data_IF_096683536127
#
_entry.id   IF_096683536127
#
_cell.length_a   1.000
_cell.length_b   1.000
_cell.length_c   1.000
_cell.angle_alpha   90.00
_cell.angle_beta   90.00
_cell.angle_gamma   90.00
#
_symmetry.space_group_name_H-M   'P 1'
#
loop_
_entity.id
_entity.type
_entity.pdbx_description
1 polymer ?
#
# COMPACT_ATOMS: atom_id res chain seq x y z
N UNK A 1 3.51 -18.23 21.68
CA UNK A 1 2.36 -19.21 21.28
C UNK A 1 2.03 -20.58 22.02
N UNK A 2 1.98 -21.19 22.54
CA UNK A 2 1.60 -22.74 23.09
C UNK A 2 1.97 -23.74 22.04
N UNK A 3 2.34 -23.69 21.07
CA UNK A 3 2.61 -24.93 19.78
C UNK A 3 3.90 -25.46 20.52
N UNK A 4 3.61 -26.74 20.23
CA UNK A 4 4.93 -27.94 20.41
C UNK A 4 6.07 -27.28 19.08
N UNK A 5 7.43 -26.94 19.53
CA UNK A 5 8.49 -26.93 18.73
C UNK A 5 8.71 -27.66 17.47
N UNK A 6 8.54 -28.64 18.07
CA UNK A 6 8.78 -29.58 17.06
C UNK A 6 7.59 -29.62 15.71
N UNK A 7 6.35 -29.76 16.35
CA UNK A 7 5.17 -28.99 15.07
C UNK A 7 5.24 -28.07 14.77
N UNK A 8 6.05 -27.23 15.19
CA UNK A 8 6.12 -25.61 14.10
C UNK A 8 7.29 -26.16 13.05
N UNK A 9 8.73 -26.31 13.69
CA UNK A 9 9.48 -27.29 12.46
C UNK A 9 8.87 -27.95 11.46
N UNK A 10 8.40 -29.00 11.90
CA UNK A 10 7.43 -29.95 11.02
C UNK A 10 6.68 -29.16 9.83
N UNK A 11 5.78 -28.28 10.59
CA UNK A 11 5.17 -27.25 9.40
C UNK A 11 5.91 -26.54 8.68
N UNK A 12 6.58 -26.05 9.39
CA UNK A 12 8.31 -24.91 8.46
C UNK A 12 8.87 -25.89 7.23
N UNK A 13 8.52 -27.12 7.72
CA UNK A 13 9.61 -28.34 6.55
C UNK A 13 9.26 -29.38 5.78
N UNK A 14 8.62 -30.68 6.20
CA UNK A 14 8.06 -31.61 5.77
C UNK A 14 6.54 -31.02 5.06
N UNK A 15 6.23 -30.32 6.12
CA UNK A 15 4.47 -30.59 5.37
C UNK A 15 4.71 -29.11 4.38
N UNK A 16 5.59 -28.35 4.47
CA UNK A 16 5.70 -27.19 2.81
C UNK A 16 6.28 -28.57 1.80
N UNK A 17 6.99 -29.01 2.12
CA UNK A 17 7.80 -29.75 0.77
C UNK A 17 6.90 -31.19 -0.01
N UNK A 18 6.16 -31.39 1.46
CA UNK A 18 4.85 -32.59 1.08
C UNK A 18 3.73 -31.59 0.30
N UNK A 19 3.48 -30.75 0.40
CA UNK A 19 2.67 -29.33 -0.04
C UNK A 19 2.50 -29.01 -1.50
N UNK A 20 4.19 -28.69 -2.12
CA UNK A 20 4.91 -28.73 -2.96
C UNK A 20 5.07 -29.91 -3.65
N UNK A 21 5.33 -31.08 -3.34
CA UNK A 21 5.42 -31.91 -3.80
C UNK A 21 7.17 -32.45 -4.19
N UNK A 22 7.73 -31.41 -3.26
CA UNK A 22 9.37 -31.69 -3.03
C UNK A 22 10.40 -32.21 -2.35
N UNK A 23 9.10 -33.31 -1.54
CA UNK A 23 9.64 -34.01 -0.27
C UNK A 23 10.81 -35.62 -0.83
N UNK A 24 10.59 -35.43 -1.82
CA UNK A 24 12.16 -36.33 -2.46
C UNK A 24 13.56 -35.65 -2.54
N UNK A 25 13.40 -33.97 -2.16
CA UNK A 25 14.54 -33.70 -2.47
C UNK A 25 15.21 -32.42 -1.01
N UNK A 26 13.71 -32.42 -0.25
CA UNK A 26 14.07 -31.37 0.74
C UNK A 26 12.94 -31.39 1.83
N UNK A 27 13.23 -30.17 3.17
CA UNK A 27 12.01 -30.14 4.11
C UNK A 27 12.11 -31.69 5.39
N UNK A 28 13.39 -32.51 5.23
CA UNK A 28 13.48 -33.19 6.17
C UNK A 28 15.29 -33.35 6.23
N UNK A 29 16.00 -34.04 7.20
CA UNK A 29 16.94 -34.62 6.90
C UNK A 29 17.03 -36.06 6.54
N UNK A 30 17.30 -36.77 5.52
CA UNK A 30 17.55 -37.90 5.06
C UNK A 30 18.50 -37.62 4.40
N UNK A 31 18.99 -39.47 3.99
CA UNK A 31 20.19 -39.68 2.87
C UNK A 31 19.23 -39.58 1.20
N UNK A 32 20.42 -38.59 0.52
CA UNK A 32 19.71 -38.35 -1.23
C UNK A 32 19.25 -36.99 -1.10
N UNK A 33 18.50 -36.62 0.41
CA UNK A 33 18.11 -34.89 -0.10
C UNK A 33 19.25 -34.05 0.23
N UNK A 34 18.75 -32.77 -0.24
CA UNK A 34 19.55 -31.32 -0.50
C UNK A 34 19.75 -31.00 0.66
N UNK A 35 21.03 -30.80 1.18
CA UNK A 35 21.58 -30.31 2.45
C UNK A 35 21.21 -29.08 2.85
N UNK A 36 20.11 -28.51 3.23
CA UNK A 36 19.52 -27.39 3.28
C UNK A 36 19.21 -27.54 4.59
N UNK A 37 20.29 -26.95 5.75
CA UNK A 37 20.06 -27.56 7.10
C UNK A 37 20.28 -25.60 8.11
N UNK A 38 19.28 -25.51 9.33
CA UNK A 38 19.68 -25.01 10.71
C UNK A 38 20.18 -25.89 11.28
N UNK A 39 21.26 -25.26 12.13
CA UNK A 39 21.83 -25.63 13.41
C UNK A 39 21.31 -23.87 14.28
N UNK A 40 20.33 -24.72 14.90
CA UNK A 40 19.66 -23.53 16.12
C UNK A 40 20.41 -23.77 17.55
N UNK A 41 20.50 -23.16 18.08
CA UNK A 41 20.97 -23.12 19.90
C UNK A 41 19.66 -23.99 20.37
N UNK A 42 18.92 -23.86 20.23
CA UNK A 42 17.37 -24.67 21.24
C UNK A 42 16.01 -24.65 20.33
N UNK A 43 15.25 -25.15 20.28
CA UNK A 43 14.09 -25.44 19.63
C UNK A 43 13.08 -24.09 19.92
N UNK A 44 13.04 -23.45 21.67
CA UNK A 44 12.47 -22.40 21.91
C UNK A 44 12.58 -21.19 21.47
N UNK A 45 13.60 -20.79 21.76
CA UNK A 45 14.51 -19.49 21.02
C UNK A 45 14.43 -19.71 19.65
N UNK A 46 15.20 -20.64 18.87
CA UNK A 46 15.23 -21.03 17.73
C UNK A 46 16.33 -19.78 17.22
N UNK A 47 17.44 -19.57 17.99
CA UNK A 47 18.39 -18.43 17.16
C UNK A 47 19.34 -19.49 16.28
N UNK A 48 19.39 -18.93 15.11
CA UNK A 48 20.17 -19.77 14.32
C UNK A 48 21.41 -19.54 14.26
N UNK A 49 22.40 -20.10 14.59
CA UNK A 49 23.42 -20.06 14.80
C UNK A 49 24.15 -20.87 13.38
N UNK A 50 23.66 -21.23 12.28
CA UNK A 50 24.38 -22.11 11.17
C UNK A 50 23.37 -22.30 10.55
N UNK A 51 23.90 -21.63 9.03
CA UNK A 51 22.60 -22.21 7.84
C UNK A 51 23.79 -22.66 6.65
N UNK A 52 23.23 -24.23 6.41
CA UNK A 52 23.66 -24.78 5.46
C UNK A 52 23.02 -24.84 4.10
N UNK A 53 23.03 -24.42 3.25
CA UNK A 53 22.57 -24.33 1.61
C UNK A 53 23.29 -25.26 0.83
N UNK A 54 22.53 -26.17 0.40
CA UNK A 54 23.08 -27.20 -0.81
C UNK A 54 24.47 -27.77 -0.48
N UNK A 55 24.41 -27.72 1.11
CA UNK A 55 25.91 -28.61 1.34
C UNK A 55 26.88 -27.66 1.72
N UNK A 56 27.01 -26.46 1.80
CA UNK A 56 27.44 -25.50 2.08
C UNK A 56 26.76 -24.47 2.57
N UNK A 57 27.95 -24.54 4.45
CA UNK A 57 27.91 -23.55 5.39
C UNK A 57 27.39 -21.56 4.75
N UNK A 58 26.47 -21.25 4.60
CA UNK A 58 26.48 -19.90 3.78
C UNK A 58 26.30 -19.18 4.51
N UNK A 59 25.87 -19.26 5.96
CA UNK A 59 25.81 -18.18 7.26
C UNK A 59 26.30 -19.18 8.58
N UNK A 60 26.95 -17.89 9.32
CA UNK A 60 27.83 -18.37 10.59
C UNK A 60 27.51 -17.21 11.70
N UNK A 61 26.92 -17.45 12.78
CA UNK A 61 26.38 -16.65 13.82
C UNK A 61 25.86 -15.45 13.33
N UNK A 62 25.02 -15.19 12.37
CA UNK A 62 24.68 -13.69 11.78
C UNK A 62 25.20 -13.77 10.74
N UNK A 63 26.64 -14.17 10.64
CA UNK A 63 27.58 -13.61 9.19
C UNK A 63 27.19 -14.09 8.10
N UNK A 64 27.00 -13.74 7.16
CA UNK A 64 26.74 -14.28 5.74
C UNK A 64 28.05 -14.26 4.95
N UNK A 65 28.30 -15.58 4.27
CA UNK A 65 29.20 -15.72 3.55
C UNK A 65 29.67 -15.35 2.58
N UNK A 66 28.69 -14.42 1.59
CA UNK A 66 28.61 -14.06 0.16
C UNK A 66 28.36 -12.46 0.13
N UNK A 67 28.97 -12.24 -0.95
CA UNK A 67 28.72 -10.70 -1.28
C UNK A 67 27.37 -10.19 -1.70
N UNK A 68 26.48 -9.90 -1.64
CA UNK A 68 25.20 -9.75 -1.88
C UNK A 68 25.03 -8.77 -2.92
N UNK A 69 25.53 -8.87 -4.02
CA UNK A 69 25.41 -7.54 -4.94
C UNK A 69 24.03 -7.20 -5.52
N UNK A 70 23.92 -6.41 -5.77
CA UNK A 70 22.43 -5.57 -5.87
C UNK A 70 22.79 -6.02 -7.66
N UNK A 71 21.40 -6.77 -8.44
CA UNK A 71 21.31 -7.02 -9.37
C UNK A 71 21.18 -5.89 -10.44
N UNK A 72 21.89 -6.14 -11.52
CA UNK A 72 20.96 -4.94 -12.49
C UNK A 72 20.06 -4.76 -13.01
N UNK A 73 19.01 -4.04 -12.83
CA UNK A 73 17.62 -3.44 -12.99
C UNK A 73 17.75 -3.45 -14.44
N UNK A 74 16.70 -4.32 -15.01
CA UNK A 74 16.56 -3.61 -16.87
C UNK A 74 15.97 -1.91 -17.09
N UNK A 75 15.76 -1.56 -17.96
CA UNK A 75 15.95 -0.29 -17.59
C UNK A 75 13.73 0.01 -18.13
N UNK A 76 13.15 -1.32 -17.91
CA UNK A 76 11.60 -1.55 -18.30
C UNK A 76 11.38 -1.36 -16.30
N UNK A 77 12.44 -1.92 -15.59
CA UNK A 77 11.74 -1.76 -14.22
C UNK A 77 11.68 -0.51 -13.30
N UNK A 78 12.22 0.63 -14.31
CA UNK A 78 12.70 2.07 -14.20
C UNK A 78 11.37 3.11 -14.48
N UNK A 79 11.67 3.73 -13.71
CA UNK A 79 10.58 5.50 -14.26
C UNK A 79 8.80 4.77 -14.88
N UNK A 80 8.75 3.65 -13.85
CA UNK A 80 7.33 2.95 -14.33
C UNK A 80 6.23 3.94 -13.51
N UNK A 81 6.38 5.49 -12.83
CA UNK A 81 4.92 6.15 -12.19
C UNK A 81 5.02 6.90 -13.74
N UNK A 82 3.93 6.67 -14.61
CA UNK A 82 3.93 8.02 -15.57
C UNK A 82 2.35 8.46 -15.14
N UNK A 83 2.51 9.59 -15.43
CA UNK A 83 1.60 10.47 -15.36
C UNK A 83 1.70 11.50 -16.91
N UNK A 84 0.68 11.58 -17.38
CA UNK A 84 0.17 12.40 -18.76
C UNK A 84 0.57 14.17 -18.47
N UNK A 85 0.47 14.66 -17.20
CA UNK A 85 0.54 15.65 -16.81
C UNK A 85 1.18 15.70 -15.48
N UNK A 86 1.54 16.86 -14.79
CA UNK A 86 1.50 17.45 -13.63
C UNK A 86 0.00 16.95 -13.02
N UNK A 87 -0.34 16.63 -11.95
CA UNK A 87 -1.27 16.56 -11.36
C UNK A 87 -1.51 17.63 -10.41
N UNK A 88 -3.25 18.48 -10.73
CA UNK A 88 -3.39 19.65 -10.25
C UNK A 88 -4.07 19.52 -8.89
N UNK A 89 -4.36 20.49 -8.04
CA UNK A 89 -5.31 20.60 -6.67
C UNK A 89 -6.93 20.43 -7.73
N UNK A 90 -7.36 20.87 -8.87
CA UNK A 90 -8.57 21.01 -9.15
C UNK A 90 -9.00 19.61 -9.82
N UNK A 91 -7.78 18.28 -9.94
CA UNK A 91 -8.13 17.10 -10.26
C UNK A 91 -8.85 16.25 -9.37
N UNK A 92 -8.40 17.22 -8.34
CA UNK A 92 -9.21 16.08 -6.86
C UNK A 92 -10.31 16.87 -6.62
N UNK A 93 -11.07 17.78 -7.72
CA UNK A 93 -12.25 18.53 -6.91
C UNK A 93 -13.84 17.32 -7.54
N UNK A 94 -14.27 17.21 -6.35
CA UNK A 94 -15.85 16.27 -6.79
C UNK A 94 -17.02 17.37 -6.68
N UNK A 95 -17.13 17.86 -8.32
CA UNK A 95 -18.54 18.80 -8.45
C UNK A 95 -19.57 18.07 -8.71
N UNK A 96 -20.56 18.65 -8.20
CA UNK A 96 -21.86 18.17 -7.77
C UNK A 96 -23.29 19.63 -8.40
N UNK A 97 -24.24 18.93 -8.82
CA UNK A 97 -25.16 19.62 -9.79
C UNK A 97 -26.41 20.98 -7.86
N UNK A 98 -25.79 19.72 -6.99
CA UNK A 98 -26.38 20.24 -5.71
C UNK A 98 -26.06 21.38 -5.26
N UNK A 99 -26.88 22.66 -4.66
CA UNK A 99 -27.08 23.75 -4.08
C UNK A 99 -26.38 23.58 -2.63
N UNK A 100 -26.49 22.73 -1.84
CA UNK A 100 -26.93 22.32 -0.57
C UNK A 100 -26.15 21.56 -0.09
N UNK A 101 -25.46 20.88 1.06
CA UNK A 101 -24.98 19.82 1.57
C UNK A 101 -25.23 18.28 0.80
N UNK A 102 -24.53 17.31 0.61
CA UNK A 102 -24.74 16.47 -0.09
C UNK A 102 -24.38 15.30 0.68
N UNK A 103 -25.53 14.22 0.51
CA UNK A 103 -25.70 12.72 0.73
C UNK A 103 -24.27 11.97 0.27
N UNK A 104 -23.02 11.65 0.43
CA UNK A 104 -22.47 10.54 -0.17
C UNK A 104 -22.04 9.42 0.47
N UNK A 105 -21.63 8.33 -0.31
CA UNK A 105 -21.03 7.19 0.33
C UNK A 105 -19.69 7.27 0.63
N UNK A 106 -19.48 6.89 1.93
CA UNK A 106 -18.15 6.86 2.62
C UNK A 106 -17.22 5.35 2.64
N UNK A 107 -15.94 5.54 2.32
CA UNK A 107 -15.26 4.21 3.16
C UNK A 107 -15.11 4.42 4.17
N UNK A 108 -15.46 3.74 5.41
CA UNK A 108 -15.43 3.55 6.76
C UNK A 108 -14.15 2.89 7.24
N UNK A 109 -13.38 3.26 7.66
CA UNK A 109 -12.11 2.52 8.30
C UNK A 109 -12.34 1.82 9.05
N UNK A 110 -11.92 0.35 9.69
CA UNK A 110 -11.88 -0.66 10.99
C UNK A 110 -10.18 -0.41 11.53
N UNK A 111 -9.50 0.28 12.10
CA UNK A 111 -8.44 -0.05 12.17
C UNK A 111 -8.61 -1.26 12.99
N UNK A 112 -6.89 -1.82 11.83
CA UNK A 112 -6.20 -3.08 12.52
C UNK A 112 -7.39 -4.58 11.82
N UNK A 113 -7.97 -3.87 11.21
CA UNK A 113 -8.93 -5.03 10.00
C UNK A 113 -8.51 -4.50 8.39
N UNK A 114 -9.15 -5.64 7.46
CA UNK A 114 -9.04 -5.60 5.80
C UNK A 114 -10.12 -4.92 5.92
N UNK A 115 -11.32 -5.38 6.15
CA UNK A 115 -12.73 -5.21 5.74
C UNK A 115 -12.72 -3.56 6.31
N UNK A 116 -13.77 -2.93 5.30
CA UNK A 116 -14.46 -1.98 5.43
C UNK A 116 -15.84 -1.80 5.31
N UNK A 117 -16.20 -0.51 5.98
CA UNK A 117 -17.76 -0.15 5.99
C UNK A 117 -18.24 0.65 5.10
N UNK A 118 -19.53 0.55 4.50
CA UNK A 118 -19.92 1.09 3.71
C UNK A 118 -20.92 2.21 4.29
N UNK A 119 -20.08 2.93 4.67
CA UNK A 119 -21.00 4.40 5.39
C UNK A 119 -21.51 6.13 4.62
N UNK A 120 -22.10 6.57 5.50
CA UNK A 120 -22.60 7.43 4.50
C UNK A 120 -23.17 8.82 5.32
N UNK A 121 -22.38 9.76 4.48
CA UNK A 121 -21.92 11.44 5.24
C UNK A 121 -22.89 12.03 4.27
N UNK A 122 -23.07 13.64 5.21
CA UNK A 122 -23.42 14.62 4.42
C UNK A 122 -22.27 15.82 4.55
N UNK A 123 -21.79 15.92 3.55
CA UNK A 123 -20.81 17.01 3.28
C UNK A 123 -21.16 18.59 2.92
N UNK A 124 -20.06 18.96 3.12
CA UNK A 124 -20.42 20.45 2.99
C UNK A 124 -20.06 20.79 1.43
N UNK A 125 -20.42 21.94 1.17
CA UNK A 125 -19.93 22.33 -0.50
C UNK A 125 -19.33 23.93 0.05
N UNK A 126 -18.79 23.86 -0.80
CA UNK A 126 -17.13 25.17 -1.43
C UNK A 126 -17.14 25.52 -3.14
N UNK A 127 -17.65 26.43 -3.17
CA UNK A 127 -17.80 26.76 -4.93
C UNK A 127 -18.16 25.71 -5.52
N UNK A 128 -19.11 25.05 -5.34
CA UNK A 128 -20.10 23.82 -5.55
C UNK A 128 -19.08 22.28 -6.45
N UNK A 129 -18.25 22.16 -5.22
CA UNK A 129 -17.46 20.73 -4.92
C UNK A 129 -17.69 20.61 -3.51
N UNK A 130 -17.97 19.51 -2.93
CA UNK A 130 -18.15 18.68 -2.21
C UNK A 130 -16.46 18.33 -1.63
N UNK A 131 -16.19 19.07 -0.34
CA UNK A 131 -15.46 18.96 0.74
C UNK A 131 -14.74 18.14 1.67
N UNK A 132 -14.16 17.37 1.82
CA UNK A 132 -13.62 16.96 3.31
C UNK A 132 -14.00 17.79 4.06
N UNK A 133 -14.52 16.58 5.41
CA UNK A 133 -14.87 17.57 6.49
C UNK A 133 -14.28 16.81 7.70
N UNK A 134 -12.46 17.73 8.39
CA UNK A 134 -11.88 17.52 8.98
C UNK A 134 -12.36 16.65 10.60
N UNK A 135 -13.77 17.96 10.59
CA UNK A 135 -14.01 17.86 12.03
C UNK A 135 -14.58 16.53 12.46
N UNK A 136 -15.70 15.65 11.95
CA UNK A 136 -16.38 14.61 11.19
C UNK A 136 -15.22 13.52 10.95
N UNK A 137 -13.82 13.63 10.68
CA UNK A 137 -12.91 12.74 10.31
C UNK A 137 -13.37 12.23 8.98
N UNK A 138 -13.81 12.73 7.75
CA UNK A 138 -13.86 12.58 6.37
C UNK A 138 -12.84 13.38 6.10
N UNK A 139 -12.03 12.29 5.08
CA UNK A 139 -11.04 12.89 4.62
C UNK A 139 -10.99 12.55 2.78
N UNK A 140 -10.41 13.39 1.83
CA UNK A 140 -10.84 12.67 -0.03
C UNK A 140 -9.35 11.42 0.18
N UNK A 141 -10.28 10.67 -0.68
CA UNK A 141 -8.97 9.35 -1.33
C UNK A 141 -9.26 9.78 -2.42
N UNK A 142 -8.15 9.54 -3.42
CA UNK A 142 -8.15 8.96 -4.97
C UNK A 142 -7.09 7.89 -5.19
N UNK A 143 -7.49 7.11 -6.36
CA UNK A 143 -6.29 6.40 -6.90
C UNK A 143 -6.50 6.85 -8.73
N UNK A 144 -5.22 7.18 -8.57
CA UNK A 144 -4.92 7.40 -9.81
C UNK A 144 -3.63 6.82 -10.70
N UNK A 145 -4.37 6.45 -11.99
CA UNK A 145 -3.77 5.56 -12.95
C UNK A 145 -2.08 5.98 -13.27
N UNK A 146 -1.49 5.14 -13.52
CA UNK A 146 -0.15 5.91 -13.12
C UNK A 146 0.55 4.78 -14.25
N UNK A 147 0.32 3.79 -15.49
CA UNK A 147 0.88 2.93 -16.61
C UNK A 147 0.65 3.54 -17.72
N UNK A 148 -0.39 4.77 -18.02
CA UNK A 148 -0.71 5.14 -19.22
C UNK A 148 -0.76 3.98 -20.41
N UNK A 149 -1.51 2.79 -19.93
CA UNK A 149 -1.86 2.05 -21.00
C UNK A 149 -2.72 1.92 -21.57
N UNK A 150 -2.51 2.10 -22.98
CA UNK A 150 -3.88 3.07 -24.19
C UNK A 150 -5.18 2.43 -24.03
N UNK A 151 -5.10 0.81 -23.16
CA UNK A 151 -6.07 0.61 -22.91
C UNK A 151 -7.12 1.10 -21.93
N UNK A 152 -6.25 1.91 -20.56
CA UNK A 152 -7.39 2.83 -19.96
C UNK A 152 -7.12 3.90 -20.60
N UNK A 153 -6.65 4.71 -21.21
CA UNK A 153 -7.12 5.73 -22.09
C UNK A 153 -8.46 6.10 -22.61
N UNK A 154 -8.92 4.98 -23.03
CA UNK A 154 -10.48 4.52 -23.75
C UNK A 154 -11.48 5.27 -22.30
N UNK A 155 -11.07 4.42 -21.47
CA UNK A 155 -11.89 4.92 -20.08
C UNK A 155 -11.99 5.74 -19.23
N UNK A 156 -10.98 6.87 -19.47
CA UNK A 156 -10.62 8.02 -18.97
C UNK A 156 -11.69 9.14 -19.89
N UNK A 157 -12.07 10.10 -18.65
CA UNK A 157 -13.18 11.27 -18.69
C UNK A 157 -12.30 12.57 -19.18
N UNK A 158 -10.91 12.36 -18.91
CA UNK A 158 -9.93 12.99 -18.99
C UNK A 158 -8.97 12.88 -19.65
N UNK A 159 -7.57 13.83 -19.25
CA UNK A 159 -6.20 13.16 -19.90
C UNK A 159 -5.69 12.41 -18.84
N UNK A 160 -6.10 11.66 -18.09
CA UNK A 160 -5.96 10.27 -17.26
C UNK A 160 -6.95 10.10 -16.80
N UNK A 161 -6.94 8.84 -16.09
CA UNK A 161 -8.09 7.98 -15.44
C UNK A 161 -7.86 8.15 -13.75
N UNK A 162 -8.87 8.28 -13.38
CA UNK A 162 -8.64 8.70 -11.58
C UNK A 162 -10.12 8.42 -10.99
N UNK A 163 -10.23 7.70 -9.83
CA UNK A 163 -11.35 7.58 -9.20
C UNK A 163 -11.01 8.86 -7.73
N UNK A 164 -12.06 9.60 -7.34
CA UNK A 164 -11.95 10.10 -5.86
C UNK A 164 -12.94 10.05 -5.31
N UNK A 165 -13.03 9.91 -3.98
CA UNK A 165 -14.32 9.39 -3.21
C UNK A 165 -13.98 10.01 -1.62
N UNK A 166 -14.70 9.61 -0.67
CA UNK A 166 -14.21 9.97 0.46
C UNK A 166 -14.16 9.23 1.71
N UNK A 167 -13.21 9.20 2.59
CA UNK A 167 -13.10 8.01 3.65
C UNK A 167 -13.16 8.80 4.65
N UNK A 168 -13.63 7.83 5.85
CA UNK A 168 -13.87 8.07 7.34
C UNK A 168 -13.00 7.23 8.03
N UNK A 169 -12.30 7.77 9.41
CA UNK A 169 -11.15 6.64 10.16
C UNK A 169 -10.16 6.99 9.87
N UNK A 170 -9.50 8.24 8.91
CA UNK A 170 -8.01 7.89 8.95
C UNK A 170 -7.25 9.17 9.81
N UNK A 171 -8.27 9.61 10.63
CA UNK A 171 -7.58 10.66 11.27
C UNK A 171 -6.64 11.96 10.87
N UNK A 172 -6.66 12.40 9.46
CA UNK A 172 -6.13 13.66 8.97
C UNK A 172 -6.88 15.46 9.53
N UNK A 173 -5.93 15.91 10.76
CA UNK A 173 -6.26 17.03 10.54
C UNK A 173 -5.49 17.91 9.36
N UNK A 174 -4.62 18.07 9.02
CA UNK A 174 -4.33 18.51 7.56
C UNK A 174 -3.51 17.68 6.81
N UNK A 175 -2.82 18.26 5.71
CA UNK A 175 -1.76 17.34 5.36
C UNK A 175 -2.45 15.92 4.03
N UNK A 176 -1.36 15.18 3.32
CA UNK A 176 -1.85 14.14 2.78
C UNK A 176 -0.59 13.16 3.12
N UNK A 177 -1.41 11.73 3.03
CA UNK A 177 -0.37 10.71 2.20
C UNK A 177 -0.77 9.83 1.43
N UNK A 178 0.51 9.34 0.68
CA UNK A 178 0.38 8.47 -0.49
C UNK A 178 1.51 7.56 -0.77
N UNK A 179 0.88 7.20 -1.52
CA UNK A 179 1.68 6.00 -2.17
C UNK A 179 1.54 5.06 -3.28
N UNK A 180 2.42 4.55 -3.87
CA UNK A 180 2.60 3.98 -5.81
C UNK A 180 1.77 2.55 -5.67
N UNK A 181 1.21 1.93 -4.59
CA UNK A 181 1.27 0.43 -4.25
C UNK A 181 -0.54 0.76 -3.56
N UNK A 182 -1.40 0.78 -5.20
CA UNK A 182 -2.52 0.14 -4.97
C UNK A 182 -2.83 -1.31 -5.61
N UNK A 183 -3.31 -2.58 -4.59
CA UNK A 183 -3.03 -4.03 -5.25
C UNK A 183 -3.86 -4.20 -6.62
N UNK A 184 -3.24 -5.31 -7.29
CA UNK A 184 -4.18 -5.30 -8.25
C UNK A 184 -3.71 -4.48 -9.84
N UNK A 185 -3.81 -2.97 -9.59
CA UNK A 185 -3.43 -2.41 -11.39
C UNK A 185 -2.09 -1.87 -11.30
N UNK A 186 -1.39 -2.21 -9.50
CA UNK A 186 -0.27 -0.94 -8.84
C UNK A 186 -0.43 0.15 -9.07
N UNK A 187 -1.41 1.20 -9.07
CA UNK A 187 -1.79 2.37 -8.90
C UNK A 187 -1.17 3.45 -7.68
N UNK A 188 -1.24 4.94 -8.23
CA UNK A 188 -1.12 5.35 -7.12
C UNK A 188 -2.05 6.06 -5.92
N UNK A 189 -2.13 5.35 -5.04
CA UNK A 189 -3.12 6.07 -3.57
C UNK A 189 -2.83 7.02 -2.98
N UNK A 190 -3.85 8.01 -2.79
CA UNK A 190 -3.57 9.13 -2.14
C UNK A 190 -4.83 9.15 -1.10
N UNK A 191 -4.55 9.95 0.06
CA UNK A 191 -5.77 9.84 1.44
C UNK A 191 -4.72 11.76 1.65
N UNK A 192 -5.77 13.16 1.76
CA UNK A 192 -5.91 13.71 2.20
C UNK A 192 -6.79 14.98 2.81
N UNK A 193 -6.76 15.94 3.60
CA UNK A 193 -7.17 16.88 4.19
C UNK A 193 -7.63 17.80 3.06
N UNK A 194 -6.37 18.18 2.10
CA UNK A 194 -6.77 19.12 1.31
C UNK A 194 -6.01 18.59 0.22
N UNK A 195 -6.47 19.34 -1.54
CA UNK A 195 -6.34 18.81 -2.74
C UNK A 195 -4.45 19.35 -3.10
N UNK A 196 -4.16 20.59 -2.68
CA UNK A 196 -2.65 21.28 -2.63
C UNK A 196 -1.61 19.71 -2.24
N UNK A 197 -2.03 19.69 -1.15
CA UNK A 197 -1.17 18.80 -0.33
C UNK A 197 -0.95 17.16 -0.98
N UNK A 198 -2.57 17.03 -1.56
CA UNK A 198 -2.77 15.56 -2.45
C UNK A 198 -2.17 15.84 -3.90
N UNK A 199 -2.25 16.70 -4.83
CA UNK A 199 -1.20 16.84 -5.56
C UNK A 199 0.04 16.86 -5.48
N UNK A 200 0.52 17.29 -4.38
CA UNK A 200 1.91 17.20 -3.62
C UNK A 200 2.58 15.86 -3.82
N UNK A 201 1.69 15.18 -3.11
CA UNK A 201 2.05 13.83 -3.00
C UNK A 201 2.46 13.23 -4.17
N UNK A 202 1.32 12.85 -5.09
CA UNK A 202 1.21 12.38 -6.20
C UNK A 202 2.46 13.00 -7.00
N UNK A 203 2.60 14.16 -7.46
CA UNK A 203 3.73 14.81 -8.19
C UNK A 203 5.16 14.44 -7.62
N UNK A 204 5.74 13.88 -6.55
CA UNK A 204 6.52 13.86 -6.13
C UNK A 204 6.28 12.44 -5.88
N UNK A 205 5.71 11.61 -5.81
CA UNK A 205 5.64 9.94 -6.28
C UNK A 205 6.18 9.74 -7.35
N UNK A 206 5.90 10.32 -8.52
CA UNK A 206 6.41 10.34 -9.53
C UNK A 206 7.48 10.85 -9.71
N UNK A 207 7.95 11.74 -9.40
CA UNK A 207 9.71 12.39 -9.07
C UNK A 207 10.53 11.86 -8.68
N UNK A 208 10.39 10.78 -7.56
CA UNK A 208 11.19 9.68 -7.15
C UNK A 208 11.18 8.22 -7.30
N UNK A 209 10.06 7.96 -8.62
CA UNK A 209 10.30 7.02 -8.95
C UNK A 209 9.23 6.19 -8.47
N UNK A 210 8.52 5.89 -7.22
CA UNK A 210 7.75 5.29 -6.85
C UNK A 210 8.40 5.48 -5.22
N UNK A 211 7.16 5.11 -4.11
CA UNK A 211 7.04 4.83 -2.91
C UNK A 211 6.32 5.55 -1.87
N UNK A 212 6.49 5.99 -0.23
CA UNK A 212 5.55 6.38 0.35
C UNK A 212 5.76 7.72 0.54
N UNK A 213 4.81 8.71 0.47
CA UNK A 213 5.01 10.17 0.93
C UNK A 213 3.83 10.86 2.15
N UNK A 214 4.41 11.73 2.50
CA UNK A 214 3.99 12.48 3.40
C UNK A 214 4.01 14.30 3.61
N UNK A 215 3.00 14.46 3.19
CA UNK A 215 3.11 16.16 2.77
C UNK A 215 1.89 16.93 4.07
N UNK A 216 2.80 17.86 4.59
CA UNK A 216 1.52 19.42 5.04
C UNK A 216 2.19 20.21 4.83
N UNK A 217 0.94 21.42 4.33
CA UNK A 217 1.54 22.68 4.22
C UNK A 217 2.23 23.46 3.10
N UNK A 218 2.06 21.97 1.99
CA UNK A 218 3.12 22.12 0.25
C UNK A 218 4.74 21.89 0.99
N UNK A 219 4.94 21.19 2.00
CA UNK A 219 5.94 20.52 2.42
C UNK A 219 6.08 19.01 2.48
N UNK A 220 7.16 18.52 2.43
CA UNK A 220 7.54 16.78 2.12
C UNK A 220 7.69 16.68 3.64
N UNK A 221 7.29 15.77 4.67
CA UNK A 221 7.78 16.17 5.85
C UNK A 221 8.36 14.31 6.17
N UNK A 222 8.49 13.68 5.40
CA UNK A 222 9.20 12.36 5.08
C UNK A 222 8.52 11.41 3.49
N UNK A 223 9.53 10.87 3.55
CA UNK A 223 9.36 9.95 2.09
C UNK A 223 9.99 8.78 2.28
N UNK A 224 10.20 7.44 1.35
CA UNK A 224 10.34 6.36 1.46
C UNK A 224 10.54 6.13 -0.26
N UNK A 225 11.69 6.35 -0.96
CA UNK A 225 12.11 6.29 -2.42
C UNK A 225 11.62 4.60 -2.25
N UNK A 226 11.06 4.04 -3.47
CA UNK A 226 10.91 2.39 -4.28
C UNK A 226 11.17 3.11 -5.64
N UNK A 227 12.27 2.95 -6.40
CA UNK A 227 12.36 3.53 -7.48
C UNK A 227 12.24 2.26 -8.80
N UNK A 228 12.26 0.98 -8.07
CA UNK A 228 12.09 -0.02 -8.87
C UNK A 228 10.37 -0.62 -9.14
N UNK A 229 9.93 -0.33 -10.24
CA UNK A 229 8.28 -0.83 -10.19
C UNK A 229 7.60 -0.12 -9.58
N UNK A 230 7.86 1.37 -8.93
CA UNK A 230 7.64 1.96 -7.71
C UNK A 230 7.22 1.07 -6.40
N UNK A 231 7.99 0.20 -6.77
CA UNK A 231 7.25 -0.73 -5.11
C UNK A 231 8.89 -1.08 -4.14
N UNK A 232 10.14 -1.42 -5.00
CA UNK A 232 11.49 -1.92 -4.40
C UNK A 232 12.33 -1.29 -4.35
N UNK A 233 13.02 -0.61 -3.57
CA UNK A 233 14.11 -0.14 -3.23
C UNK A 233 15.59 -0.53 -3.36
N UNK A 234 16.29 0.43 -4.12
CA UNK A 234 17.81 -0.35 -4.47
C UNK A 234 18.76 -0.33 -2.70
N UNK A 235 18.08 0.22 -1.56
CA UNK A 235 18.87 0.43 -0.55
C UNK A 235 18.78 -1.02 0.35
N UNK A 236 19.69 -1.16 1.35
CA UNK A 236 19.58 -2.19 2.27
C UNK A 236 18.44 -2.15 3.09
N UNK A 237 18.42 -3.60 4.16
CA UNK A 237 17.22 -3.67 4.73
C UNK A 237 17.02 -2.64 5.60
N UNK A 238 17.96 -2.29 6.56
CA UNK A 238 18.30 -1.23 7.55
C UNK A 238 17.86 0.29 7.36
N UNK A 239 18.21 0.59 6.15
CA UNK A 239 17.82 1.97 5.37
C UNK A 239 16.49 2.19 5.14
N UNK A 240 15.80 1.19 4.62
CA UNK A 240 14.27 1.26 4.03
C UNK A 240 13.84 0.91 5.62
N UNK A 241 14.04 0.09 6.25
CA UNK A 241 12.91 -0.56 7.79
C UNK A 241 13.28 0.92 8.54
N UNK A 242 14.47 1.66 8.68
CA UNK A 242 14.24 2.94 8.94
C UNK A 242 13.63 4.23 8.41
N UNK A 243 13.81 3.84 7.37
CA UNK A 243 12.93 5.26 6.66
C UNK A 243 11.20 4.95 6.55
N UNK A 244 10.85 3.50 6.54
CA UNK A 244 9.72 3.40 6.72
C UNK A 244 9.15 3.66 7.97
N UNK A 245 9.65 3.66 8.92
CA UNK A 245 9.72 4.07 10.24
C UNK A 245 9.56 5.45 10.58
N UNK A 246 10.01 6.07 9.84
CA UNK A 246 10.18 7.40 9.97
C UNK A 246 9.01 7.82 9.26
N UNK A 247 8.78 7.61 8.19
CA UNK A 247 7.73 7.95 6.93
C UNK A 247 6.16 7.49 7.42
N UNK A 248 6.29 6.56 8.48
CA UNK A 248 4.76 6.27 9.32
C UNK A 248 5.11 7.44 10.50
N UNK A 249 5.99 7.68 11.48
CA UNK A 249 6.00 8.46 12.58
C UNK A 249 5.81 9.34 11.83
N UNK A 250 6.13 10.40 10.95
CA UNK A 250 5.40 11.41 10.12
C UNK A 250 4.40 11.80 10.41
N UNK A 251 3.18 10.33 9.80
CA UNK A 251 1.43 10.49 9.23
C UNK A 251 1.19 11.73 10.94
N UNK A 252 1.34 10.96 12.01
CA UNK A 252 1.51 11.53 13.41
C UNK A 252 1.09 12.98 13.34
N UNK A 253 2.09 13.75 12.85
CA UNK A 253 2.73 15.09 12.41
C UNK A 253 1.14 15.73 11.67
N UNK A 254 0.12 14.91 11.23
CA UNK A 254 -0.77 15.48 10.49
C UNK A 254 -1.99 14.85 11.07
N UNK A 255 -2.02 14.23 12.25
CA UNK A 255 -3.59 13.51 12.97
C UNK A 255 -3.47 12.20 12.76
N UNK A 256 -2.91 11.57 12.39
CA UNK A 256 -2.95 9.97 11.47
C UNK A 256 -2.38 9.13 12.80
N UNK A 257 -3.31 8.24 13.84
CA UNK A 257 -3.06 7.78 14.73
C UNK A 257 -3.52 6.63 14.13
N UNK A 258 -3.91 6.11 13.40
CA UNK A 258 -3.44 4.81 12.36
C UNK A 258 -2.31 4.16 12.76
N UNK A 259 -2.01 2.77 13.47
CA UNK A 259 -0.68 1.74 13.03
C UNK A 259 -0.15 1.84 12.18
N UNK A 260 -0.44 1.38 11.20
CA UNK A 260 -0.08 1.38 9.93
C UNK A 260 -1.03 1.79 8.75
N UNK A 261 -0.99 3.40 8.69
CA UNK A 261 -1.65 4.13 7.68
C UNK A 261 -1.25 3.80 6.32
N UNK A 262 0.10 3.32 5.51
CA UNK A 262 0.32 3.24 4.41
C UNK A 262 -0.77 1.52 3.94
N UNK A 263 -0.38 0.62 4.59
CA UNK A 263 -1.20 -0.90 4.86
C UNK A 263 -2.32 -0.46 4.42
N UNK A 264 -3.60 0.69 5.19
CA UNK A 264 -4.47 0.52 5.20
C UNK A 264 -5.34 1.08 4.35
N UNK A 265 -4.43 2.39 3.75
CA UNK A 265 -4.54 2.89 2.84
C UNK A 265 -4.61 2.04 1.08
N UNK A 266 -3.25 1.15 1.19
CA UNK A 266 -3.31 -0.37 0.33
C UNK A 266 -4.53 -0.59 0.09
N UNK A 267 -5.10 -1.27 1.29
CA UNK A 267 -6.31 -1.98 1.98
C UNK A 267 -7.68 -1.42 0.96
N UNK A 268 -7.65 0.12 0.71
CA UNK A 268 -8.93 0.74 0.88
C UNK A 268 -8.88 0.68 -1.09
N UNK A 269 -7.67 0.44 -1.66
CA UNK A 269 -7.53 0.12 -3.01
C UNK A 269 -8.05 -0.79 -3.29
N UNK A 270 -8.64 -2.15 -2.53
CA UNK A 270 -7.91 -3.63 -2.95
C UNK A 270 -9.59 -4.18 -3.36
N UNK A 271 -10.32 -3.91 -4.39
CA UNK A 271 -11.55 -4.35 -4.58
C UNK A 271 -12.33 -5.59 -4.94
N UNK A 272 -11.69 -6.48 -3.91
CA UNK A 272 -12.26 -7.77 -3.68
C UNK A 272 -12.29 -8.11 -2.25
N UNK A 273 -11.97 -6.97 -1.40
CA UNK A 273 -12.45 -7.27 0.43
C UNK A 273 -13.39 -6.73 0.40
N UNK A 274 -14.73 -7.02 1.06
CA UNK A 274 -16.04 -6.23 1.31
C UNK A 274 -15.30 -5.07 2.21
N UNK A 275 -16.68 -4.10 2.27
CA UNK A 275 -18.07 -3.81 1.77
C UNK A 275 -17.32 -2.54 0.68
N UNK A 276 -16.74 -1.38 0.88
CA UNK A 276 -16.79 -0.18 0.10
C UNK A 276 -15.18 0.21 -0.47
N UNK A 277 -14.83 0.02 -1.57
CA UNK A 277 -13.35 0.49 -1.96
C UNK A 277 -13.51 1.17 -2.61
N UNK A 278 -12.57 1.71 -3.43
CA UNK A 278 -12.16 2.93 -4.23
C UNK A 278 -10.81 2.30 -5.03
N UNK A 279 -11.40 2.13 -6.83
CA UNK A 279 -10.42 2.51 -7.82
C UNK A 279 -9.95 3.41 -8.56
N UNK A 280 -9.43 3.43 -9.56
CA UNK A 280 -9.34 4.55 -10.57
C UNK A 280 -10.08 5.14 -11.45
N UNK A 281 -11.36 3.63 -11.03
CA UNK A 281 -12.47 4.34 -11.96
C UNK A 281 -13.93 4.54 -11.20
N UNK A 282 -13.38 5.11 -9.32
CA UNK A 282 -14.32 5.63 -8.84
C UNK A 282 -14.75 4.01 -7.43
N UNK A 283 -16.08 4.50 -6.84
CA UNK A 283 -15.99 3.54 -5.75
C UNK A 283 -16.56 2.21 -6.50
N UNK A 284 -16.45 1.51 -5.64
CA UNK A 284 -16.86 0.28 -5.68
C UNK A 284 -17.47 -0.79 -4.82
N UNK A 285 -18.56 -0.91 -4.79
CA UNK A 285 -19.82 -1.83 -4.01
C UNK A 285 -18.99 -3.20 -4.20
N UNK A 286 -18.17 -4.03 -3.74
CA UNK A 286 -17.25 -5.28 -3.98
C UNK A 286 -17.99 -6.58 -3.49
N UNK A 287 -19.21 -5.89 -2.46
CA UNK A 287 -20.15 -7.60 -2.53
C UNK A 287 -20.91 -7.62 -3.65
N UNK A 288 -21.40 -6.47 -4.77
CA UNK A 288 -22.30 -6.03 -5.68
C UNK A 288 -21.16 -6.45 -7.13
N UNK A 289 -20.00 -6.46 -7.18
CA UNK A 289 -18.63 -6.09 -7.55
C UNK A 289 -19.50 -5.50 -8.97
N UNK A 290 -19.44 -4.32 -8.26
CA UNK A 290 -20.12 -2.50 -9.26
C UNK A 290 -19.33 -1.49 -8.97
N UNK A 291 -19.36 -1.14 -9.71
CA UNK A 291 -18.68 1.04 -9.60
C UNK A 291 -20.47 1.41 -9.20
N UNK A 292 -20.25 2.42 -8.01
CA UNK A 292 -21.16 2.80 -7.29
C UNK A 292 -20.95 4.47 -7.47
N UNK A 293 -22.41 5.43 -7.59
CA UNK A 293 -22.31 6.65 -7.98
C UNK A 293 -21.72 7.01 -6.09
N UNK A 294 -20.84 8.06 -6.10
CA UNK A 294 -20.69 8.93 -4.98
C UNK A 294 -21.84 9.51 -4.44
N UNK A 295 -22.73 10.03 -5.07
CA UNK A 295 -23.41 10.37 -4.36
C UNK A 295 -24.48 9.75 -4.11
N UNK A 296 -25.14 9.46 -3.30
CA UNK A 296 -27.34 9.20 -3.59
C UNK A 296 -27.96 9.94 -3.41
N UNK A 297 -29.74 10.10 -3.28
CA UNK A 297 -30.72 10.71 -2.79
C UNK A 297 -31.61 9.55 -2.41
N UNK A 298 -32.20 9.55 -1.35
CA UNK A 298 -33.16 9.31 -0.37
C UNK A 298 -34.04 8.24 -1.35
#
# INVERSE_FOLDING_TARGET
RGLDPVTAVQIATINAAEFFKVDDELGSIANGKIADLLIVNNLSDFEVETVVADGEVVSRKGSFKADLKPPKYPEYMKDTIKLPREIRPNDFKVKTEKDNEVKVKVIGVIEGELITKKENAVLPLENGCICADVDKDISKISVIERHQSPEYQEFADNDFLMGTGFINGFGLNDGAIGESFAPVPENIAVVGSNDEDMAKVVNHIQEVGGGLVVVKNGEILSQLKLPILGLLSRNSLEKVSKKQKETVAATKKIGCEIRSPFLTLMFMTYPIIPELKITEFGLVDVENMETVNLEYDD
#
